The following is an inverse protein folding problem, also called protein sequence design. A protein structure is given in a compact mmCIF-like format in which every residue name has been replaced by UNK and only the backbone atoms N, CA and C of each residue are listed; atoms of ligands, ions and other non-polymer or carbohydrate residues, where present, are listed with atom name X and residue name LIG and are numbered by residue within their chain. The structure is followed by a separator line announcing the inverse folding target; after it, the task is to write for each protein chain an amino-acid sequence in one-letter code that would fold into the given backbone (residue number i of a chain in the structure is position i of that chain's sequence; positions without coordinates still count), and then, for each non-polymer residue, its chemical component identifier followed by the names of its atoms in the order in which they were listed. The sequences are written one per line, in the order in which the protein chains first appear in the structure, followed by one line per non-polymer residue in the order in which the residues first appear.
data_IF_244724238199
#
_entry.id   IF_244724238199
#
_cell.length_a   1.000
_cell.length_b   1.000
_cell.length_c   1.000
_cell.angle_alpha   90.00
_cell.angle_beta   90.00
_cell.angle_gamma   90.00
#
_symmetry.space_group_name_H-M   'P 1'
#
loop_
_entity.id
_entity.type
_entity.pdbx_description
1 polymer ?
#
# COMPACT_ATOMS: atom_id res chain seq x y z
N UNK A 1 -14.49 30.39 6.56
CA UNK A 1 -14.62 29.86 6.50
C UNK A 1 -15.07 28.67 7.36
N UNK A 2 -15.30 28.64 7.16
CA UNK A 2 -15.91 28.20 8.04
C UNK A 2 -16.72 27.46 7.66
N UNK A 3 -16.97 27.32 6.27
CA UNK A 3 -17.86 26.47 6.10
C UNK A 3 -16.86 25.42 6.16
N UNK A 4 -15.75 25.28 5.91
CA UNK A 4 -15.46 23.85 5.98
C UNK A 4 -15.44 23.13 7.48
N UNK A 5 -15.32 23.91 8.14
CA UNK A 5 -15.55 23.64 9.10
C UNK A 5 -17.11 22.83 9.41
N UNK A 6 -17.77 23.54 9.23
CA UNK A 6 -19.04 23.42 9.28
C UNK A 6 -19.16 21.67 8.72
N UNK A 7 -18.77 21.61 7.61
CA UNK A 7 -19.02 20.68 6.77
C UNK A 7 -18.02 19.68 7.43
N UNK A 8 -17.38 19.43 7.64
CA UNK A 8 -16.42 18.97 8.26
C UNK A 8 -17.67 17.88 9.42
N UNK A 9 -17.63 19.07 10.25
CA UNK A 9 -18.54 18.53 11.36
C UNK A 9 -19.72 17.73 10.79
N UNK A 10 -20.35 18.34 10.08
CA UNK A 10 -21.51 17.31 9.37
C UNK A 10 -21.25 16.02 9.33
N UNK A 11 -20.02 16.00 8.51
CA UNK A 11 -19.99 14.25 7.98
C UNK A 11 -19.58 13.84 9.06
N UNK A 12 -18.98 14.51 10.06
CA UNK A 12 -18.47 13.67 11.41
C UNK A 12 -19.62 12.74 12.04
N UNK A 13 -20.34 13.80 11.97
CA UNK A 13 -21.58 12.97 12.73
C UNK A 13 -21.84 12.24 11.88
N UNK A 14 -21.91 12.29 10.73
CA UNK A 14 -22.99 10.57 10.42
C UNK A 14 -22.14 9.51 9.98
N UNK A 15 -21.15 10.03 10.21
CA UNK A 15 -19.88 8.91 9.65
C UNK A 15 -20.41 7.97 10.59
N UNK A 16 -20.25 6.42 10.30
CA UNK A 16 -19.87 5.54 11.47
C UNK A 16 -18.74 5.22 11.30
N UNK A 17 -18.80 4.95 12.41
CA UNK A 17 -16.52 4.08 12.32
C UNK A 17 -16.75 3.20 11.38
N UNK A 18 -17.47 2.31 11.46
CA UNK A 18 -17.60 1.06 10.80
C UNK A 18 -17.24 1.47 9.42
N UNK A 19 -18.22 2.40 8.82
CA UNK A 19 -18.42 2.77 7.51
C UNK A 19 -16.71 3.67 7.14
N UNK A 20 -16.12 4.20 7.75
CA UNK A 20 -15.56 5.01 7.57
C UNK A 20 -14.34 4.61 6.73
N UNK A 21 -14.35 5.22 5.49
CA UNK A 21 -13.68 4.58 4.49
C UNK A 21 -11.91 4.72 4.80
N UNK A 22 -10.83 4.43 4.82
CA UNK A 22 -9.63 4.39 4.89
C UNK A 22 -9.12 5.53 4.66
N UNK A 23 -8.57 6.30 4.83
CA UNK A 23 -8.41 7.75 4.02
C UNK A 23 -7.39 7.73 3.51
N UNK A 24 -7.78 8.41 2.53
CA UNK A 24 -6.53 8.31 1.19
C UNK A 24 -5.48 9.17 1.52
N UNK A 25 -5.05 9.33 2.96
CA UNK A 25 -4.38 10.68 3.85
C UNK A 25 -3.49 9.48 4.17
N UNK A 26 -3.61 7.86 4.38
CA UNK A 26 -2.65 7.51 4.95
C UNK A 26 -1.58 7.25 4.14
N UNK A 27 -0.51 8.00 5.38
CA UNK A 27 0.91 8.64 4.74
C UNK A 27 2.06 7.19 3.89
N UNK A 28 2.11 7.26 2.83
CA UNK A 28 3.14 6.05 2.24
C UNK A 28 4.13 6.41 1.83
N UNK A 29 5.23 5.89 2.41
CA UNK A 29 6.66 5.98 1.53
C UNK A 29 6.92 5.57 0.81
N UNK A 30 7.36 5.49 -0.44
CA UNK A 30 8.19 4.78 -1.46
C UNK A 30 7.83 3.26 -1.07
N UNK A 31 9.23 2.66 -0.14
CA UNK A 31 8.47 1.48 0.52
C UNK A 31 7.54 0.88 0.71
N UNK A 32 6.39 1.51 1.71
CA UNK A 32 5.79 1.55 2.08
C UNK A 32 4.59 0.79 0.84
N UNK A 33 4.37 1.78 -0.18
CA UNK A 33 4.04 1.58 -1.40
C UNK A 33 4.25 0.30 -2.39
N UNK A 34 5.44 -0.04 -2.40
CA UNK A 34 6.01 -1.28 -3.24
C UNK A 34 5.55 -2.15 -2.29
N UNK A 35 5.25 -2.30 -1.15
CA UNK A 35 5.23 -3.47 -0.34
C UNK A 35 3.72 -4.01 -0.88
N UNK A 36 3.04 -2.49 -0.68
CA UNK A 36 1.44 -3.09 -1.11
C UNK A 36 1.11 -3.28 -2.43
N UNK A 37 1.68 -2.78 -3.06
CA UNK A 37 2.31 -3.65 -5.28
C UNK A 37 1.85 -4.62 -4.89
N UNK A 38 3.46 -5.15 -3.80
CA UNK A 38 3.34 -6.49 -4.43
C UNK A 38 2.33 -7.57 -3.94
N UNK A 39 1.64 -7.07 -3.13
CA UNK A 39 0.71 -7.49 -2.31
C UNK A 39 -0.65 -7.41 -3.49
N UNK A 40 -0.40 -7.09 -4.33
CA UNK A 40 -1.77 -6.50 -5.53
C UNK A 40 -2.34 -7.67 -5.93
N UNK A 41 -1.63 -8.92 -6.17
CA UNK A 41 -1.93 -9.98 -7.13
C UNK A 41 -2.11 -11.06 -6.11
N UNK A 42 -2.02 -11.22 -4.46
CA UNK A 42 -2.44 -12.07 -3.71
C UNK A 42 -1.54 -12.19 -2.71
N UNK A 43 -2.08 -12.85 -1.93
CA UNK A 43 -1.32 -12.99 -0.58
C UNK A 43 -0.08 -13.52 -0.69
N UNK A 44 1.15 -13.19 -0.03
CA UNK A 44 2.33 -13.54 -0.18
C UNK A 44 3.26 -13.56 1.63
N UNK A 45 3.73 -14.51 1.99
CA UNK A 45 4.81 -14.21 3.08
C UNK A 45 5.80 -13.58 2.87
N UNK A 46 6.34 -12.77 3.80
CA UNK A 46 7.49 -11.83 3.86
C UNK A 46 8.49 -11.95 2.88
N UNK A 47 9.08 -12.86 2.61
CA UNK A 47 10.21 -13.16 1.95
C UNK A 47 9.66 -13.03 0.30
N UNK A 48 8.51 -13.57 -0.21
CA UNK A 48 8.02 -13.64 -1.23
C UNK A 48 8.08 -11.74 -2.07
N UNK A 49 7.70 -10.92 -0.72
CA UNK A 49 7.17 -9.84 -0.57
C UNK A 49 8.79 -9.01 -1.03
N UNK A 50 9.59 -9.70 -0.29
CA UNK A 50 11.06 -9.18 -0.36
C UNK A 50 11.45 -9.18 -1.80
N UNK A 51 11.12 -10.30 -2.30
CA UNK A 51 11.54 -10.78 -3.87
C UNK A 51 10.81 -9.77 -5.02
N UNK A 52 9.82 -9.59 -4.29
CA UNK A 52 8.67 -8.77 -5.63
C UNK A 52 8.73 -7.56 -5.29
N UNK A 53 9.76 -6.71 -4.55
CA UNK A 53 9.43 -5.45 -4.36
C UNK A 53 11.44 -5.10 -5.07
N UNK A 54 12.18 -6.00 -5.09
CA UNK A 54 13.23 -6.05 -5.57
C UNK A 54 12.99 -6.05 -7.18
N UNK A 55 12.19 -7.46 -7.87
CA UNK A 55 11.95 -7.06 -9.12
C UNK A 55 10.95 -5.79 -10.44
N UNK A 56 10.19 -5.73 -8.82
CA UNK A 56 9.22 -4.40 -9.55
C UNK A 56 10.03 -3.48 -8.94
N UNK A 57 10.97 -3.07 -8.80
CA UNK A 57 11.95 -1.65 -9.04
C UNK A 57 13.15 -2.33 -9.59
N UNK A 58 13.16 -3.12 -10.22
CA UNK A 58 14.39 -3.04 -10.61
C UNK A 58 15.59 -3.63 -10.11
N UNK A 59 15.75 -3.76 -8.67
CA UNK A 59 16.88 -3.76 -7.97
C UNK A 59 17.04 -2.74 -7.42
N UNK A 60 16.42 -1.21 -7.54
CA UNK A 60 16.71 -0.19 -6.70
C UNK A 60 16.34 -0.70 -5.46
N UNK A 61 15.40 -0.96 -4.91
CA UNK A 61 14.61 -0.83 -3.83
C UNK A 61 15.24 -2.49 -3.04
N UNK A 62 15.61 -2.47 -1.84
CA UNK A 62 16.41 -4.25 -1.47
C UNK A 62 16.34 -3.58 -0.08
N UNK A 63 14.98 -3.96 0.52
CA UNK A 63 14.75 -3.89 2.13
C UNK A 63 15.20 -4.97 2.74
N UNK A 64 15.90 -4.55 3.88
CA UNK A 64 16.48 -5.18 4.89
C UNK A 64 15.36 -6.14 5.51
N UNK A 65 15.40 -7.57 5.85
CA UNK A 65 14.33 -7.82 6.42
C UNK A 65 13.88 -7.53 7.96
N UNK A 66 14.65 -6.71 8.68
CA UNK A 66 14.05 -5.98 9.78
C UNK A 66 13.22 -4.61 9.04
N UNK A 67 13.63 -3.91 8.06
CA UNK A 67 12.58 -2.84 7.42
C UNK A 67 11.43 -3.50 7.01
N UNK A 68 11.57 -4.58 6.24
CA UNK A 68 10.18 -5.13 5.75
C UNK A 68 9.19 -5.40 7.29
N UNK A 69 9.43 -6.12 8.05
CA UNK A 69 8.88 -6.35 8.93
C UNK A 69 8.31 -5.44 9.69
N UNK A 70 9.27 -4.14 9.46
CA UNK A 70 8.37 -2.41 10.50
C UNK A 70 7.64 -2.27 9.69
N UNK A 71 7.75 -2.69 8.34
CA UNK A 71 6.64 -1.58 7.48
C UNK A 71 5.15 -2.47 7.20
N UNK A 72 5.42 -3.89 7.56
CA UNK A 72 4.85 -4.76 7.48
C UNK A 72 3.94 -4.65 8.99
N UNK A 73 4.79 -4.06 10.30
CA UNK A 73 3.84 -3.81 11.40
C UNK A 73 2.80 -2.78 11.17
N UNK A 74 3.49 -1.53 10.46
CA UNK A 74 2.81 -0.27 10.17
C UNK A 74 1.49 -0.58 9.49
N UNK A 75 1.60 -1.29 8.57
CA UNK A 75 0.53 -1.66 7.60
C UNK A 75 -0.47 -1.70 8.53
N UNK A 76 -0.37 -3.16 9.30
CA UNK A 76 -1.31 -3.65 9.98
C UNK A 76 -2.01 -3.12 10.66
N UNK A 77 -1.40 -2.26 11.35
CA UNK A 77 -1.53 -0.90 12.31
C UNK A 77 -3.00 -0.05 11.63
N UNK A 78 -2.60 -0.09 10.43
CA UNK A 78 -3.14 1.12 9.31
C UNK A 78 -4.66 0.25 9.24
N UNK A 79 -4.41 -1.06 8.92
CA UNK A 79 -5.54 -1.61 8.51
C UNK A 79 -5.62 -1.96 6.93
N UNK A 80 -4.54 -1.37 6.03
CA UNK A 80 -4.51 -1.73 4.78
C UNK A 80 -3.71 -3.10 4.42
N UNK A 81 -3.85 -4.09 6.04
CA UNK A 81 -3.21 -5.59 5.09
C UNK A 81 -3.31 -6.25 6.29
N UNK A 82 -3.56 -7.84 5.96
CA UNK A 82 -4.22 -7.88 7.49
C UNK A 82 -3.34 -9.71 7.00
N UNK A 83 -2.98 -10.12 8.08
CA UNK A 83 -2.43 -11.26 8.70
C UNK A 83 -3.42 -12.89 7.78
N UNK A 84 -3.61 -13.43 7.22
CA UNK A 84 -4.05 -14.41 6.40
C UNK A 84 -4.02 -15.68 7.33
N UNK A 85 -4.88 -16.43 8.13
CA UNK A 85 -5.28 -17.26 8.96
C UNK A 85 -5.50 -18.76 8.57
N UNK A 86 -5.44 -18.86 7.30
CA UNK A 86 -5.86 -19.98 6.99
C UNK A 86 -4.88 -20.99 6.28
N UNK A 87 -3.57 -20.77 7.08
CA UNK A 87 -2.46 -21.78 6.63
C UNK A 87 -2.61 -22.91 7.62
N UNK A 88 -2.04 -24.10 6.54
CA UNK A 88 -2.27 -25.31 7.19
C UNK A 88 -0.83 -25.34 8.02
N UNK A 89 -1.63 -25.88 9.27
CA UNK A 89 -0.44 -25.87 10.52
C UNK A 89 0.82 -26.50 10.30
N UNK A 90 0.69 -26.90 9.12
CA UNK A 90 2.25 -27.95 8.99
C UNK A 90 3.43 -27.13 8.85
N UNK A 91 3.03 -26.21 7.98
CA UNK A 91 3.77 -26.03 8.03
C UNK A 91 4.52 -25.31 9.05
N UNK A 92 4.24 -25.13 9.36
CA UNK A 92 4.31 -24.56 10.47
C UNK A 92 4.54 -24.28 11.29
N UNK A 93 4.44 -24.00 11.78
CA UNK A 93 5.03 -23.74 13.07
C UNK A 93 6.35 -22.63 12.63
N UNK A 94 6.21 -22.10 11.70
CA UNK A 94 7.57 -21.28 11.17
C UNK A 94 6.52 -20.09 11.13
N UNK A 95 6.82 -18.83 12.55
CA UNK A 95 6.30 -17.75 12.15
C UNK A 95 6.47 -16.79 11.31
N UNK A 96 7.74 -17.13 10.54
CA UNK A 96 8.47 -16.71 9.70
C UNK A 96 7.79 -17.14 8.49
N UNK A 97 6.58 -17.64 8.48
CA UNK A 97 5.60 -18.09 7.47
C UNK A 97 4.54 -17.46 7.19
N UNK A 98 4.46 -16.15 7.93
CA UNK A 98 2.68 -15.71 8.10
C UNK A 98 2.97 -15.09 6.83
N UNK A 99 1.56 -14.85 6.06
CA UNK A 99 0.99 -14.78 4.47
C UNK A 99 0.46 -13.45 5.12
N UNK A 100 0.08 -12.20 4.61
CA UNK A 100 -0.10 -11.05 4.26
C UNK A 100 -1.12 -10.49 3.18
N UNK A 101 -2.40 -10.23 2.79
CA UNK A 101 -2.48 -9.98 1.65
C UNK A 101 -3.65 -8.53 2.21
N UNK A 102 -3.85 -7.31 0.99
CA UNK A 102 -4.62 -6.65 1.14
C UNK A 102 -5.71 -6.39 1.75
N UNK A 103 -6.39 -5.51 2.28
CA UNK A 103 -7.93 -5.43 2.83
C UNK A 103 -8.22 -4.68 1.63
N UNK A 104 -9.93 -4.38 1.98
CA UNK A 104 -10.30 -3.79 0.92
C UNK A 104 -9.69 -2.16 0.89
N UNK A 105 -9.58 -1.74 2.47
CA UNK A 105 -8.89 -0.37 2.46
C UNK A 105 -7.80 -0.16 1.89
N UNK A 106 -6.76 -1.58 2.45
CA UNK A 106 -5.63 -1.33 1.16
C UNK A 106 -5.75 -1.26 -0.46
N UNK A 107 -6.75 -2.29 -1.11
CA UNK A 107 -6.91 -1.62 -2.47
C UNK A 107 -7.08 -0.48 -2.56
N UNK A 108 -8.09 0.30 -1.89
CA UNK A 108 -7.99 1.59 -2.37
C UNK A 108 -7.27 2.99 -1.92
N UNK A 109 -6.49 2.48 -0.85
CA UNK A 109 -4.75 3.34 -0.37
C UNK A 109 -4.06 3.03 -2.01
N UNK A 110 -4.30 1.87 -2.04
CA UNK A 110 -3.04 1.47 -3.44
C UNK A 110 -3.35 2.44 -4.95
N UNK A 111 -5.06 2.36 -4.90
CA UNK A 111 -5.50 2.97 -6.20
C UNK A 111 -5.58 4.51 -5.92
N UNK A 112 -5.76 5.30 -5.01
CA UNK A 112 -5.45 6.35 -4.05
C UNK A 112 -4.04 7.08 -4.93
N UNK A 113 -2.96 6.02 -4.54
CA UNK A 113 -1.39 6.61 -4.89
C UNK A 113 -1.25 6.33 -6.19
N UNK A 114 -1.42 5.57 -6.87
CA UNK A 114 -1.10 5.03 -8.04
C UNK A 114 -1.71 6.15 -9.39
N UNK A 115 -3.04 6.60 -8.70
CA UNK A 115 -4.04 7.78 -9.65
C UNK A 115 -3.21 9.34 -9.11
N UNK A 116 -2.47 9.32 -7.83
CA UNK A 116 -1.81 10.48 -7.57
C UNK A 116 -0.82 10.39 -8.35
N UNK A 117 0.04 9.16 -8.45
CA UNK A 117 1.33 9.06 -9.01
C UNK A 117 1.14 9.83 -10.40
N UNK A 118 0.31 8.95 -11.11
CA UNK A 118 0.10 9.21 -12.73
C UNK A 118 -0.29 10.68 -13.07
N UNK A 119 -1.00 11.43 -12.04
CA UNK A 119 -0.90 12.96 -12.31
C UNK A 119 0.26 13.63 -12.11
N UNK A 120 0.81 13.38 -11.46
CA UNK A 120 2.52 13.39 -11.10
C UNK A 120 3.56 13.62 -12.70
N UNK A 121 3.49 11.92 -13.12
CA UNK A 121 4.07 11.74 -14.08
C UNK A 121 3.03 12.39 -15.60
N UNK A 122 2.24 12.34 -15.23
CA UNK A 122 1.76 13.72 -16.91
C UNK A 122 2.00 14.90 -16.39
N UNK A 123 2.35 15.62 -15.89
CA UNK A 123 2.60 16.79 -15.03
C UNK A 123 4.40 16.52 -15.50
N UNK A 124 5.45 15.66 -15.51
CA UNK A 124 6.73 15.63 -15.88
C UNK A 124 6.83 15.26 -17.18
N UNK A 125 5.89 14.83 -17.97
CA UNK A 125 5.53 14.73 -19.49
C UNK A 125 5.86 16.11 -20.23
N UNK A 126 4.67 17.07 -19.44
CA UNK A 126 4.16 17.93 -19.94
C UNK A 126 5.88 18.94 -19.95
N UNK A 127 6.24 19.14 -18.18
CA UNK A 127 7.31 19.58 -18.58
C UNK A 127 8.82 19.09 -19.17
N UNK A 128 9.03 18.11 -19.85
CA UNK A 128 9.79 17.95 -20.84
C UNK A 128 10.62 16.76 -20.14
N UNK A 129 9.99 16.23 -18.93
CA UNK A 129 11.09 15.43 -18.09
C UNK A 129 11.09 14.45 -18.15
N UNK A 130 10.02 13.69 -19.12
CA UNK A 130 9.64 12.38 -19.66
C UNK A 130 9.44 12.73 -20.98
N UNK A 131 9.88 11.57 -21.78
CA UNK A 131 9.62 11.37 -22.85
C UNK A 131 8.40 10.26 -23.30
N UNK A 132 8.21 11.10 -24.09
CA UNK A 132 6.80 10.10 -24.84
C UNK A 132 7.04 8.76 -24.76
N UNK A 133 6.55 7.59 -24.16
CA UNK A 133 6.83 6.18 -24.55
C UNK A 133 7.51 6.13 -26.25
N UNK A 134 8.72 5.56 -26.48
CA UNK A 134 9.02 5.71 -27.95
C UNK A 134 9.21 4.18 -27.94
N UNK A 135 9.12 4.00 -29.09
CA UNK A 135 9.42 2.21 -29.39
C UNK A 135 10.61 2.00 -29.80
N UNK A 136 11.73 1.13 -29.76
CA UNK A 136 13.08 1.05 -30.20
C UNK A 136 12.67 -0.09 -31.19
#
# INVERSE_FOLDING_TARGET
MNNYSEVSQMKGESMNHSDKPVSPEVALTPAMFQVLLALGDGEKHGYAILKDVEQQTGGHVHLSTGTLYAIIKRLLSEGVIEECRNRPPAEEDDQRRRYYRLTTAGRQVVVAEAERMEKLIATARQKNFLHAFKPV
#
